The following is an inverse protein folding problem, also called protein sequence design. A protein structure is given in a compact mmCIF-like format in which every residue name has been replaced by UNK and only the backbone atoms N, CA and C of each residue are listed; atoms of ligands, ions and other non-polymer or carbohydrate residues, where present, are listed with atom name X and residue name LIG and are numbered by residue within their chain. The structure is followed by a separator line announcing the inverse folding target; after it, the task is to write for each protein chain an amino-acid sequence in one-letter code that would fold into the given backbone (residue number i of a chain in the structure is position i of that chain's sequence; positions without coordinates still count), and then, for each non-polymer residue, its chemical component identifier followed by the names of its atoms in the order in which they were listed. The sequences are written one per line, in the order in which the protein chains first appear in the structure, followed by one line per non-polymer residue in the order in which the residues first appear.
data_IF_100743446640
#
_entry.id   IF_100743446640
#
_cell.length_a   1.000
_cell.length_b   1.000
_cell.length_c   1.000
_cell.angle_alpha   90.00
_cell.angle_beta   90.00
_cell.angle_gamma   90.00
#
_symmetry.space_group_name_H-M   'P 1'
#
loop_
_entity.id
_entity.type
_entity.pdbx_description
1 polymer ?
#
# COMPACT_ATOMS: atom_id res chain seq x y z
N UNK A 1 17.58 -2.57 24.39
CA UNK A 1 17.34 -1.73 23.35
C UNK A 1 17.20 -2.69 22.20
N UNK A 2 15.51 -2.83 22.34
CA UNK A 2 14.77 -4.23 21.38
C UNK A 2 14.72 -3.81 20.19
N UNK A 3 15.14 -5.05 19.37
CA UNK A 3 15.51 -4.33 17.98
C UNK A 3 13.68 -5.19 17.32
N UNK A 4 13.42 -3.77 16.55
CA UNK A 4 11.92 -4.06 16.31
C UNK A 4 12.17 -4.47 14.70
N UNK A 5 11.80 -5.76 14.54
CA UNK A 5 12.05 -6.32 13.17
C UNK A 5 11.49 -5.61 12.27
N UNK A 6 12.35 -5.02 11.27
CA UNK A 6 11.93 -4.09 10.31
C UNK A 6 10.90 -4.55 9.14
N UNK A 7 9.71 -4.62 9.51
CA UNK A 7 9.40 -5.53 8.30
C UNK A 7 9.05 -4.15 7.11
N UNK A 8 10.19 -4.19 6.14
CA UNK A 8 10.25 -2.93 5.42
C UNK A 8 9.07 -2.98 4.17
N UNK A 9 8.71 -1.78 4.42
CA UNK A 9 7.60 -1.22 3.66
C UNK A 9 7.90 -0.98 2.65
N UNK A 10 7.13 -2.21 1.51
CA UNK A 10 7.17 -1.97 0.05
C UNK A 10 6.28 -0.48 -0.91
N UNK A 11 7.41 -0.18 -1.75
CA UNK A 11 6.87 0.84 -2.79
C UNK A 11 5.04 0.31 -3.32
N UNK A 12 4.17 1.22 -3.61
CA UNK A 12 2.87 1.00 -4.13
C UNK A 12 2.97 0.07 -5.20
N UNK A 13 4.22 0.40 -6.48
CA UNK A 13 4.29 -0.46 -7.39
C UNK A 13 4.57 -1.89 -7.49
N UNK A 14 5.74 -2.74 -5.76
CA UNK A 14 6.07 -3.19 -6.03
C UNK A 14 5.00 -4.27 -5.12
N UNK A 15 3.55 -3.86 -4.72
CA UNK A 15 2.69 -4.88 -4.11
C UNK A 15 1.84 -5.52 -5.28
N UNK A 16 1.74 -6.53 -4.88
CA UNK A 16 0.90 -7.44 -6.05
C UNK A 16 -0.63 -6.91 -5.32
N UNK A 17 -1.19 -6.52 -5.96
CA UNK A 17 -2.60 -5.65 -5.76
C UNK A 17 -3.75 -6.80 -6.21
N UNK A 18 -3.40 -7.69 -6.79
CA UNK A 18 -4.34 -8.72 -7.72
C UNK A 18 -4.73 -10.03 -6.67
N UNK A 19 -3.88 -10.37 -6.16
CA UNK A 19 -3.79 -11.85 -5.17
C UNK A 19 -4.90 -11.97 -4.46
N UNK A 20 -5.24 -10.72 -3.72
CA UNK A 20 -6.58 -10.94 -3.18
C UNK A 20 -7.96 -11.47 -3.72
N UNK A 21 -8.33 -12.35 -3.56
CA UNK A 21 -9.46 -12.98 -4.23
C UNK A 21 -10.90 -12.73 -3.05
N UNK A 22 -10.06 -11.62 -2.01
CA UNK A 22 -11.22 -10.55 -1.81
C UNK A 22 -10.82 -9.31 -1.88
N UNK A 23 -11.52 -8.20 -1.64
CA UNK A 23 -11.25 -6.92 -1.36
C UNK A 23 -10.30 -6.34 -0.57
N UNK A 24 -9.58 -5.36 -0.87
CA UNK A 24 -8.38 -4.72 -0.05
C UNK A 24 -8.76 -3.31 0.57
N UNK A 25 -8.50 -3.47 1.66
CA UNK A 25 -8.63 -1.93 2.42
C UNK A 25 -7.55 -1.61 2.66
N UNK A 26 -7.76 -0.34 2.53
CA UNK A 26 -6.37 0.90 2.98
C UNK A 26 -6.53 1.39 3.89
N UNK A 27 -5.80 1.97 4.77
CA UNK A 27 -5.87 2.49 6.14
C UNK A 27 -5.03 3.81 6.18
N UNK A 28 -5.24 4.92 6.24
CA UNK A 28 -4.88 6.65 5.93
C UNK A 28 -4.37 6.47 7.06
N UNK A 29 -3.40 7.65 8.14
CA UNK A 29 -3.31 8.37 8.97
C UNK A 29 -4.37 9.60 8.80
N UNK A 30 -4.19 10.60 9.80
CA UNK A 30 -4.09 11.86 9.89
C UNK A 30 -3.56 12.50 9.56
N UNK A 31 -3.53 13.34 8.85
CA UNK A 31 -2.88 14.34 8.21
C UNK A 31 -1.87 15.23 9.78
N UNK A 32 -0.86 15.45 9.17
CA UNK A 32 0.27 15.63 10.91
C UNK A 32 0.57 14.94 11.59
N UNK A 33 -0.41 14.07 12.11
CA UNK A 33 -0.89 12.84 13.07
C UNK A 33 -0.02 11.62 12.70
N UNK A 34 -0.41 11.15 11.81
CA UNK A 34 0.03 9.88 11.01
C UNK A 34 -1.15 8.37 11.63
N UNK A 35 -0.35 7.58 11.36
CA UNK A 35 -1.66 6.22 11.96
C UNK A 35 -1.43 6.23 13.47
N UNK A 36 -2.80 5.58 13.78
CA UNK A 36 -2.95 5.63 15.16
C UNK A 36 -2.10 4.11 15.85
N UNK A 37 -1.97 4.21 17.06
CA UNK A 37 -1.18 3.15 17.84
C UNK A 37 -1.27 1.96 17.82
N UNK A 38 -2.80 1.66 17.53
CA UNK A 38 -3.60 0.92 17.42
C UNK A 38 -3.05 -0.49 16.00
N UNK A 39 -2.87 0.64 14.72
CA UNK A 39 -2.54 0.30 13.60
C UNK A 39 -1.25 0.62 13.43
N UNK A 40 -0.82 1.37 14.12
CA UNK A 40 1.00 1.03 14.54
C UNK A 40 1.94 -0.42 14.89
N UNK A 41 0.85 -0.90 16.00
CA UNK A 41 0.70 -2.12 16.47
C UNK A 41 0.28 -3.43 15.62
N UNK A 42 -0.35 -3.22 14.89
CA UNK A 42 -0.97 -3.96 14.12
C UNK A 42 0.32 -4.10 13.35
N UNK A 43 0.58 -3.18 12.34
CA UNK A 43 1.71 -3.14 11.82
C UNK A 43 2.58 -4.08 11.97
N UNK A 44 3.31 -4.05 13.68
CA UNK A 44 4.36 -4.27 13.96
C UNK A 44 4.16 -6.25 14.49
N UNK A 45 3.39 -5.95 14.93
CA UNK A 45 2.65 -7.85 14.90
C UNK A 45 2.51 -8.35 13.17
N UNK A 46 2.76 -8.08 12.27
CA UNK A 46 2.14 -8.09 10.87
C UNK A 46 1.01 -8.96 10.49
N UNK A 47 -0.56 -8.35 11.24
CA UNK A 47 -1.45 -8.87 10.86
C UNK A 47 -2.04 -7.15 9.73
N UNK A 48 -1.29 -6.26 9.44
CA UNK A 48 -1.26 -5.29 8.66
C UNK A 48 -0.12 -5.13 7.80
N UNK A 49 0.06 -4.74 6.36
CA UNK A 49 1.21 -4.64 5.55
C UNK A 49 1.81 -3.20 5.37
N UNK A 50 2.43 -2.84 5.53
CA UNK A 50 2.48 -1.47 5.20
C UNK A 50 3.27 -0.90 3.67
N UNK A 51 2.56 0.30 2.52
CA UNK A 51 2.89 0.48 1.59
C UNK A 51 3.18 1.86 1.62
N UNK A 52 3.93 2.20 0.56
CA UNK A 52 4.40 3.65 0.29
C UNK A 52 4.78 4.29 -0.79
N UNK A 53 4.10 5.45 -1.37
CA UNK A 53 4.64 5.93 -2.15
C UNK A 53 5.97 6.69 -2.60
N UNK A 54 7.00 6.40 -3.09
CA UNK A 54 8.23 6.68 -3.10
C UNK A 54 8.43 8.56 -3.21
N UNK A 55 8.96 9.01 -2.46
CA UNK A 55 9.14 10.25 -2.14
C UNK A 55 10.25 11.01 -2.56
N UNK A 56 10.85 12.16 -3.40
CA UNK A 56 11.99 12.80 -3.45
C UNK A 56 12.93 12.82 -2.13
N UNK A 57 14.29 13.34 -1.74
CA UNK A 57 14.23 13.48 -0.54
C UNK A 57 14.09 15.04 -0.34
N UNK A 58 14.37 15.14 1.36
CA UNK A 58 13.89 16.78 1.67
C UNK A 58 12.31 17.54 0.74
N UNK A 59 11.13 16.19 0.81
CA UNK A 59 10.10 17.10 0.08
C UNK A 59 8.81 16.62 1.52
N UNK A 60 7.93 17.54 1.49
CA UNK A 60 7.06 17.61 1.98
C UNK A 60 5.86 16.09 1.74
N UNK A 61 5.46 15.73 3.04
CA UNK A 61 4.86 14.71 2.75
C UNK A 61 3.30 14.91 1.90
N UNK A 62 2.92 13.94 1.12
CA UNK A 62 1.37 14.33 0.21
C UNK A 62 0.36 14.01 1.32
N UNK A 63 -0.60 14.85 0.85
CA UNK A 63 -2.03 14.99 1.14
C UNK A 63 -2.88 13.80 1.41
N UNK A 64 -2.93 13.08 2.74
CA UNK A 64 -3.29 11.85 3.13
C UNK A 64 -4.32 11.13 1.61
N UNK A 65 -5.35 12.23 1.19
CA UNK A 65 -6.60 11.94 0.44
C UNK A 65 -5.66 11.33 -0.84
N UNK A 66 -4.65 12.48 -1.24
CA UNK A 66 -3.74 12.07 -2.99
C UNK A 66 -3.23 10.63 -2.36
N UNK A 67 -2.00 10.98 -1.80
CA UNK A 67 -1.36 9.12 -1.24
C UNK A 67 -2.08 7.89 -0.98
N UNK A 68 -3.83 8.16 -0.47
CA UNK A 68 -4.06 7.18 -1.06
C UNK A 68 -4.93 6.88 -2.34
N UNK A 69 -5.36 8.04 -3.08
CA UNK A 69 -5.49 8.14 -4.40
C UNK A 69 -4.85 7.37 -5.38
N UNK A 70 -3.53 7.26 -5.27
CA UNK A 70 -2.25 7.35 -5.85
C UNK A 70 -2.11 5.80 -5.77
N UNK A 71 -2.36 4.71 -4.45
CA UNK A 71 -2.08 3.47 -4.50
C UNK A 71 -3.52 2.52 -4.40
N UNK A 72 -5.11 3.31 -4.83
CA UNK A 72 -5.76 2.80 -5.25
C UNK A 72 -6.21 2.96 -6.71
N UNK A 73 -5.27 4.01 -7.31
CA UNK A 73 -5.23 4.08 -8.81
C UNK A 73 -4.41 2.81 -9.16
N UNK A 74 -3.52 2.61 -8.89
CA UNK A 74 -2.56 1.48 -9.03
C UNK A 74 -2.92 -0.06 -8.46
N UNK A 75 -3.86 -0.30 -7.88
CA UNK A 75 -4.23 -1.22 -7.77
C UNK A 75 -5.29 -1.67 -9.08
N UNK A 76 -6.22 -0.46 -9.36
CA UNK A 76 -7.19 -0.36 -10.51
C UNK A 76 -6.31 -0.75 -11.98
N UNK A 77 -4.95 -0.23 -11.83
CA UNK A 77 -3.90 -0.56 -13.10
C UNK A 77 -3.51 -1.97 -13.08
N UNK A 78 -3.09 -2.29 -11.99
CA UNK A 78 -2.66 -3.79 -12.01
C UNK A 78 -4.02 -4.70 -12.17
N UNK A 79 -5.22 -4.20 -11.65
CA UNK A 79 -6.52 -5.22 -12.20
C UNK A 79 -6.76 -5.63 -13.55
N UNK A 80 -6.85 -3.90 -14.37
CA UNK A 80 -6.88 -3.73 -15.40
C UNK A 80 -5.70 -4.78 -16.31
N UNK A 81 -5.01 -4.18 -16.12
CA UNK A 81 -3.66 -5.64 -16.85
C UNK A 81 -3.87 -7.08 -17.01
N UNK A 82 -4.21 -7.34 -15.77
CA UNK A 82 -4.48 -8.86 -15.48
C UNK A 82 -5.44 -8.94 -16.24
N UNK A 83 -6.40 -8.53 -16.57
CA UNK A 83 -7.51 -8.78 -17.31
C UNK A 83 -7.41 -8.98 -18.60
N UNK A 84 -6.78 -8.11 -19.24
CA UNK A 84 -6.06 -8.04 -20.21
C UNK A 84 -4.93 -9.03 -20.72
N UNK A 85 -4.35 -9.31 -19.75
CA UNK A 85 -3.37 -10.79 -20.43
C UNK A 85 -4.32 -11.89 -19.99
N UNK A 86 -5.66 -11.96 -19.06
CA UNK A 86 -6.15 -13.43 -19.02
C UNK A 86 -7.59 -13.62 -20.87
N UNK A 87 -7.30 -12.44 -21.11
CA UNK A 87 -8.16 -12.34 -22.23
C UNK A 87 -7.56 -12.07 -23.27
N UNK A 88 -6.25 -11.83 -23.68
CA UNK A 88 -4.80 -12.42 -24.99
C UNK A 88 -4.66 -14.01 -24.85
N UNK A 89 -4.74 -14.88 -23.93
CA UNK A 89 -4.81 -16.11 -23.70
C UNK A 89 -5.86 -16.78 -23.69
N UNK A 90 -6.45 -17.31 -25.03
CA UNK A 90 -7.31 -17.99 -24.88
C UNK A 90 -6.65 -19.58 -25.67
N UNK A 91 -6.84 -20.17 -24.65
CA UNK A 91 -6.11 -21.89 -24.58
C UNK A 91 -4.25 -21.52 -25.14
#
# INVERSE_FOLDING_TARGET
MEDAGDSASLAYHDVDFTRSGGGAAIILGREGEGLRSEVRDAVKSGKISTVHVPMAPDTESLNAGVAGSVIMFERMRQLFSSREERNVQPE
#
